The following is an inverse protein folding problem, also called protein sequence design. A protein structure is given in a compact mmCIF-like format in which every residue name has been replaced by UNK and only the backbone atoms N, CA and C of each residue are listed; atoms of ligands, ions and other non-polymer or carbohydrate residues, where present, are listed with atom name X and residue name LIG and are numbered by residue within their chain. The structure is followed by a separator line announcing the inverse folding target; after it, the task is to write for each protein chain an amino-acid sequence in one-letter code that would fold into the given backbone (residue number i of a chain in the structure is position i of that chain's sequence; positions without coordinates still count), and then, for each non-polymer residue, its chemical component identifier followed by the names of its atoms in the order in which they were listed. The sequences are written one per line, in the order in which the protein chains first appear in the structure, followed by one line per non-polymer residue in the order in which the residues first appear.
data_IF_145555939928
#
_entry.id   IF_145555939928
#
_cell.length_a   1.000
_cell.length_b   1.000
_cell.length_c   1.000
_cell.angle_alpha   90.00
_cell.angle_beta   90.00
_cell.angle_gamma   90.00
#
_symmetry.space_group_name_H-M   'P 1'
#
loop_
_entity.id
_entity.type
_entity.pdbx_description
1 polymer ?
#
# COMPACT_ATOMS: atom_id res chain seq x y z
N UNK A 1 8.22 11.01 -23.56
CA UNK A 1 8.51 10.26 -22.46
C UNK A 1 7.66 10.52 -21.28
N UNK A 2 7.11 8.92 -20.56
CA UNK A 2 7.77 7.99 -20.12
C UNK A 2 6.84 6.67 -20.05
N UNK A 3 7.52 5.86 -20.00
CA UNK A 3 6.99 4.11 -20.63
C UNK A 3 7.26 3.56 -19.76
N UNK A 4 7.67 4.00 -18.38
CA UNK A 4 8.32 3.61 -17.13
C UNK A 4 7.20 3.75 -15.88
N UNK A 5 6.32 4.18 -15.88
CA UNK A 5 5.35 4.58 -14.70
C UNK A 5 4.77 2.96 -13.77
N UNK A 6 5.01 1.79 -14.84
CA UNK A 6 3.91 0.50 -14.03
C UNK A 6 4.78 -0.46 -13.47
N UNK A 7 6.24 -0.01 -13.91
CA UNK A 7 7.20 -1.19 -13.90
C UNK A 7 7.24 -1.81 -12.22
N UNK A 8 7.32 -0.93 -11.32
CA UNK A 8 8.12 -1.11 -10.83
C UNK A 8 6.45 -2.17 -9.03
N UNK A 9 5.70 -1.80 -9.29
CA UNK A 9 4.48 -2.33 -8.78
C UNK A 9 4.14 -3.26 -9.29
N UNK A 10 4.52 -3.66 -11.17
CA UNK A 10 4.00 -5.09 -11.42
C UNK A 10 5.13 -5.94 -10.88
N UNK A 11 6.86 -5.79 -10.97
CA UNK A 11 7.80 -6.32 -10.39
C UNK A 11 7.22 -6.76 -9.02
N UNK A 12 6.67 -6.19 -7.98
CA UNK A 12 6.40 -6.48 -6.58
C UNK A 12 5.39 -7.41 -6.58
N UNK A 13 4.41 -7.24 -7.89
CA UNK A 13 3.24 -8.31 -7.69
C UNK A 13 4.10 -9.30 -8.20
N UNK A 14 4.41 -9.38 -9.13
CA UNK A 14 5.42 -10.72 -10.09
C UNK A 14 6.28 -11.60 -8.59
N UNK A 15 6.87 -11.21 -8.33
CA UNK A 15 7.74 -11.50 -6.92
C UNK A 15 6.88 -11.70 -5.70
N UNK A 16 5.79 -11.60 -5.03
CA UNK A 16 5.22 -11.85 -4.43
C UNK A 16 4.57 -13.19 -4.65
N UNK A 17 3.82 -13.32 -6.40
CA UNK A 17 3.50 -14.44 -6.96
C UNK A 17 4.64 -15.67 -7.28
N UNK A 18 5.72 -15.39 -6.53
CA UNK A 18 6.58 -16.36 -6.99
C UNK A 18 7.24 -16.94 -5.59
N UNK A 19 6.64 -16.20 -4.80
CA UNK A 19 6.88 -17.17 -3.35
C UNK A 19 6.19 -18.97 -3.18
N UNK A 20 7.33 -19.38 -2.48
CA UNK A 20 6.77 -21.06 -2.02
C UNK A 20 5.86 -20.80 -1.63
N UNK A 21 4.79 -21.69 -1.64
CA UNK A 21 3.70 -21.93 -0.40
C UNK A 21 4.20 -22.89 0.70
N UNK A 22 4.15 -21.86 1.75
CA UNK A 22 4.56 -22.90 2.79
C UNK A 22 2.96 -24.30 3.81
N UNK A 23 3.98 -25.14 3.73
CA UNK A 23 2.87 -26.49 4.15
C UNK A 23 2.01 -26.45 5.21
N UNK A 24 0.79 -26.88 4.69
CA UNK A 24 0.05 -26.75 5.36
C UNK A 24 -0.56 -26.72 6.80
N UNK A 25 -1.24 -25.91 7.67
CA UNK A 25 -1.66 -26.36 9.14
C UNK A 25 -2.94 -26.76 8.69
N UNK A 26 -3.03 -28.05 9.73
CA UNK A 26 -4.25 -29.29 8.86
C UNK A 26 -5.52 -28.36 9.40
N UNK A 27 -6.05 -27.03 9.87
CA UNK A 27 -6.83 -26.10 10.58
C UNK A 27 -6.69 -24.73 10.63
N UNK A 28 -6.30 -24.74 9.21
CA UNK A 28 -6.54 -23.04 9.26
C UNK A 28 -7.77 -22.07 8.80
N UNK A 29 -8.87 -21.92 9.24
CA UNK A 29 -10.06 -21.16 8.74
C UNK A 29 -10.14 -19.97 7.79
N UNK A 30 -10.09 -19.83 6.54
CA UNK A 30 -9.92 -18.49 5.84
C UNK A 30 -10.55 -17.52 6.69
N UNK A 31 -11.98 -17.23 7.34
CA UNK A 31 -12.73 -16.55 8.36
C UNK A 31 -12.72 -16.06 9.73
N UNK A 32 -11.40 -17.20 10.20
CA UNK A 32 -10.82 -16.74 11.76
C UNK A 32 -10.28 -15.66 11.82
N UNK A 33 -10.43 -14.89 13.39
CA UNK A 33 -10.55 -13.81 13.99
C UNK A 33 -8.98 -13.78 13.93
N UNK A 34 -7.98 -14.72 13.69
CA UNK A 34 -6.65 -14.46 13.11
C UNK A 34 -6.43 -13.80 12.21
N UNK A 35 -6.96 -14.14 10.79
CA UNK A 35 -7.26 -13.63 9.67
C UNK A 35 -7.53 -11.95 9.40
N UNK A 36 -8.38 -11.84 10.40
CA UNK A 36 -9.05 -10.84 10.52
C UNK A 36 -8.09 -9.83 11.08
N UNK A 37 -7.21 -10.22 11.85
CA UNK A 37 -5.85 -9.43 12.80
C UNK A 37 -4.68 -8.93 11.57
N UNK A 38 -4.48 -10.01 10.89
CA UNK A 38 -3.61 -10.19 9.57
C UNK A 38 -4.05 -8.48 8.93
N UNK A 39 -5.65 -8.95 8.08
CA UNK A 39 -6.09 -7.91 7.42
C UNK A 39 -6.07 -6.35 8.40
N UNK A 40 -6.49 -6.37 9.35
CA UNK A 40 -6.78 -4.63 10.09
C UNK A 40 -5.16 -4.22 10.36
N UNK A 41 -3.85 -5.17 10.71
CA UNK A 41 -3.01 -5.09 10.44
C UNK A 41 -2.16 -4.35 9.46
N UNK A 42 -2.31 -5.27 8.08
CA UNK A 42 -1.57 -4.86 7.11
C UNK A 42 -2.21 -3.77 7.02
N UNK A 43 -3.81 -3.17 6.65
CA UNK A 43 -4.75 -2.30 6.40
C UNK A 43 -3.75 -1.32 7.06
N UNK A 44 -3.72 -0.96 8.59
CA UNK A 44 -3.10 0.24 9.36
C UNK A 44 -1.76 0.20 8.71
N UNK A 45 -0.86 -0.87 8.29
CA UNK A 45 0.53 -0.35 7.98
C UNK A 45 0.60 0.49 6.98
N UNK A 46 0.26 -0.31 5.64
CA UNK A 46 -0.46 0.53 4.90
C UNK A 46 -0.72 1.37 4.39
N UNK A 47 -2.05 2.05 5.41
CA UNK A 47 -2.36 3.39 5.23
C UNK A 47 -0.85 4.45 5.45
N UNK A 48 -0.51 4.22 6.81
CA UNK A 48 0.26 4.58 7.54
C UNK A 48 1.74 4.98 6.94
N UNK A 49 2.15 3.74 6.23
CA UNK A 49 3.35 4.04 5.14
C UNK A 49 2.90 4.74 3.99
N UNK A 50 1.64 4.49 3.35
CA UNK A 50 1.10 5.64 2.34
C UNK A 50 1.20 7.09 3.22
N UNK A 51 0.80 7.47 4.38
CA UNK A 51 0.84 8.79 5.13
C UNK A 51 1.79 9.53 5.04
N UNK A 52 3.42 8.80 5.47
CA UNK A 52 3.94 9.00 5.25
C UNK A 52 5.05 9.55 4.44
N UNK A 53 4.53 8.63 2.92
CA UNK A 53 4.87 8.97 1.64
C UNK A 53 4.18 10.23 1.37
N UNK A 54 2.84 10.42 1.57
CA UNK A 54 2.41 11.55 0.67
C UNK A 54 2.86 12.85 1.56
N UNK A 55 3.74 12.77 2.68
CA UNK A 55 4.40 13.52 3.27
C UNK A 55 5.16 13.79 2.79
N UNK A 56 6.20 12.82 1.61
CA UNK A 56 7.53 13.46 1.22
C UNK A 56 7.53 13.54 -0.23
N UNK A 57 6.58 12.75 -0.83
CA UNK A 57 6.11 12.72 -2.51
C UNK A 57 5.00 13.60 -2.54
N UNK A 58 4.95 14.11 -3.68
CA UNK A 58 3.66 14.88 -4.80
C UNK A 58 2.97 14.00 -5.13
N UNK A 59 3.77 13.28 -5.61
CA UNK A 59 3.12 12.14 -6.54
C UNK A 59 2.56 10.82 -5.67
N UNK A 60 1.03 10.44 -6.22
CA UNK A 60 0.45 9.07 -5.12
C UNK A 60 1.64 7.91 -5.28
N UNK A 61 1.80 7.90 -6.24
CA UNK A 61 3.01 6.20 -6.51
C UNK A 61 3.91 6.22 -5.82
N UNK A 62 5.18 6.74 -5.50
CA UNK A 62 5.46 6.41 -4.46
C UNK A 62 5.32 6.50 -3.09
N UNK A 63 4.34 7.23 -2.53
CA UNK A 63 3.42 6.97 -1.29
C UNK A 63 2.42 5.46 -1.14
N UNK A 64 1.78 5.09 -2.72
CA UNK A 64 1.61 3.67 -2.72
C UNK A 64 2.37 2.42 -2.65
N UNK A 65 3.40 2.64 -3.15
CA UNK A 65 4.68 1.65 -3.07
C UNK A 65 5.37 1.72 -1.76
N UNK A 66 5.87 2.86 -0.86
CA UNK A 66 5.88 2.87 0.33
C UNK A 66 4.91 2.11 1.45
N UNK A 67 3.78 2.43 1.46
CA UNK A 67 2.87 1.94 1.86
C UNK A 67 2.70 0.33 1.92
N UNK A 68 2.77 0.04 0.80
CA UNK A 68 2.46 -1.33 -0.20
C UNK A 68 3.87 -1.84 0.61
N UNK A 69 5.30 -1.44 0.46
CA UNK A 69 5.91 -2.65 0.67
C UNK A 69 6.34 -2.58 2.32
N UNK A 70 5.99 -1.92 3.00
CA UNK A 70 5.94 -1.78 4.70
C UNK A 70 4.93 -3.24 5.14
N UNK A 71 3.81 -2.54 4.55
CA UNK A 71 2.27 -3.88 4.90
C UNK A 71 2.71 -4.97 4.69
N UNK A 72 3.14 -5.10 3.18
CA UNK A 72 3.70 -6.71 2.61
C UNK A 72 4.93 -7.18 2.97
N UNK A 73 5.86 -6.61 3.46
CA UNK A 73 7.09 -7.07 4.11
C UNK A 73 6.97 -7.34 5.34
N UNK A 74 6.10 -6.71 6.16
CA UNK A 74 5.88 -7.34 8.01
C UNK A 74 4.92 -8.41 7.79
N UNK A 75 4.10 -8.74 6.64
CA UNK A 75 3.41 -9.94 6.34
C UNK A 75 4.17 -11.29 6.00
N UNK A 76 5.04 -11.11 4.96
CA UNK A 76 6.20 -11.76 4.68
C UNK A 76 7.21 -11.96 5.53
N UNK A 77 7.79 -11.21 6.34
CA UNK A 77 8.55 -11.01 7.65
C UNK A 77 8.17 -12.16 8.35
N UNK A 78 6.77 -12.18 8.83
CA UNK A 78 6.18 -12.92 9.70
C UNK A 78 6.13 -14.17 9.39
N UNK A 79 5.77 -14.93 8.00
CA UNK A 79 5.39 -15.89 7.49
C UNK A 79 6.60 -16.56 7.57
N UNK A 80 8.32 -15.88 6.87
CA UNK A 80 8.99 -16.39 6.94
C UNK A 80 9.85 -16.73 8.21
N UNK A 81 9.01 -15.78 9.27
CA UNK A 81 9.78 -16.08 10.54
C UNK A 81 9.07 -17.13 10.83
N UNK A 82 7.56 -17.52 11.08
CA UNK A 82 7.07 -18.34 11.21
C UNK A 82 7.99 -20.10 10.67
N UNK A 83 8.36 -19.93 9.37
CA UNK A 83 8.85 -21.69 8.86
C UNK A 83 10.06 -21.28 9.49
N UNK A 84 10.94 -20.31 9.54
CA UNK A 84 11.69 -20.91 10.67
C UNK A 84 11.69 -21.18 12.04
N UNK A 85 10.51 -21.94 12.10
CA UNK A 85 10.39 -22.96 13.60
C UNK A 85 9.83 -21.73 14.60
N UNK A 86 9.83 -20.36 14.63
CA UNK A 86 8.78 -19.86 15.56
C UNK A 86 7.12 -19.66 15.60
N UNK A 87 6.69 -20.29 14.88
CA UNK A 87 5.49 -19.95 14.73
C UNK A 87 4.83 -21.23 13.73
N UNK A 88 3.55 -21.26 12.56
CA UNK A 88 3.04 -21.92 11.45
C UNK A 88 2.56 -20.88 10.70
N UNK A 89 3.35 -20.77 9.31
CA UNK A 89 3.40 -20.51 8.20
C UNK A 89 2.25 -20.94 7.94
N UNK A 90 1.21 -19.80 7.20
CA UNK A 90 0.18 -19.46 6.77
C UNK A 90 -0.14 -18.68 5.50
N UNK A 91 -0.14 -19.35 4.11
CA UNK A 91 -0.31 -18.67 2.68
C UNK A 91 -1.95 -17.81 3.01
N UNK A 92 -2.63 -18.21 3.69
CA UNK A 92 -4.19 -17.70 4.54
C UNK A 92 -4.24 -16.28 4.91
N UNK A 93 -3.16 -16.33 5.60
CA UNK A 93 -2.53 -15.21 6.11
C UNK A 93 -2.02 -13.77 5.83
N UNK A 94 -0.56 -14.43 4.97
CA UNK A 94 -0.61 -13.68 3.71
C UNK A 94 -1.44 -12.94 2.52
N UNK A 95 -2.41 -13.99 2.42
CA UNK A 95 -3.85 -14.01 1.62
C UNK A 95 -4.56 -12.67 2.53
N UNK A 96 -4.40 -12.75 3.22
CA UNK A 96 -5.68 -11.52 4.39
C UNK A 96 -4.77 -10.39 4.75
N UNK A 97 -3.07 -10.12 4.08
CA UNK A 97 -2.12 -9.78 4.88
C UNK A 97 -2.41 -8.39 3.20
N UNK A 98 -2.49 -9.19 1.81
CA UNK A 98 -2.57 -8.58 0.81
C UNK A 98 -3.45 -7.72 0.54
N UNK A 99 -5.22 -8.54 0.97
CA UNK A 99 -6.45 -8.13 0.86
C UNK A 99 -6.37 -6.54 1.88
N UNK A 100 -5.54 -6.63 3.21
CA UNK A 100 -5.38 -5.48 3.98
C UNK A 100 -4.88 -4.39 3.66
N UNK A 101 -3.73 -4.88 2.99
CA UNK A 101 -3.06 -3.60 2.32
C UNK A 101 -3.55 -3.14 1.11
N UNK A 102 -4.28 -3.95 0.20
CA UNK A 102 -5.17 -3.16 -0.66
C UNK A 102 -6.16 -2.22 -0.78
N UNK A 103 -6.95 -2.63 0.73
CA UNK A 103 -7.70 -2.08 1.49
C UNK A 103 -7.58 -0.77 2.15
N UNK A 104 -6.21 -0.62 2.46
CA UNK A 104 -5.59 0.56 3.35
C UNK A 104 -5.06 1.16 2.68
N UNK A 105 -4.66 0.94 1.27
CA UNK A 105 -3.99 1.97 0.47
C UNK A 105 -5.08 2.65 -0.32
N UNK A 106 -6.24 1.76 -0.69
CA UNK A 106 -6.98 2.63 -1.39
C UNK A 106 -7.80 3.55 -0.13
N UNK A 107 -7.94 2.85 0.87
CA UNK A 107 -8.83 4.19 1.25
C UNK A 107 -7.89 5.62 1.74
N UNK A 108 -6.61 5.26 2.43
CA UNK A 108 -6.11 6.23 2.46
C UNK A 108 -5.35 7.76 1.65
N UNK A 109 -5.54 6.84 0.14
CA UNK A 109 -5.20 7.72 -1.31
C UNK A 109 -6.42 8.27 -1.38
N UNK A 110 -7.88 7.27 -1.06
CA UNK A 110 -8.99 7.90 -1.40
C UNK A 110 -9.14 9.50 -0.58
N UNK A 111 -8.71 9.10 1.04
CA UNK A 111 -8.90 10.23 1.81
C UNK A 111 -7.98 11.36 1.60
N UNK A 112 -6.77 11.16 1.12
CA UNK A 112 -5.94 12.33 0.74
C UNK A 112 -6.17 13.13 -0.39
N UNK A 113 -6.90 12.43 -1.53
CA UNK A 113 -7.25 12.99 -2.83
C UNK A 113 -8.53 13.49 -2.52
N UNK A 114 -9.24 13.35 -1.89
CA UNK A 114 -10.76 14.05 -1.10
C UNK A 114 -10.12 15.34 -0.68
N UNK A 115 -9.20 15.41 0.42
CA UNK A 115 -8.61 16.11 1.30
C UNK A 115 -7.46 17.38 0.51
N UNK A 116 -7.09 16.91 -0.38
CA UNK A 116 -6.09 17.70 -1.42
C UNK A 116 -7.06 18.87 -2.05
N UNK A 117 -6.35 20.08 -1.90
CA UNK A 117 -7.09 21.18 -2.58
C UNK A 117 -7.24 21.18 -3.96
N UNK A 118 -8.59 21.82 -4.38
CA UNK A 118 -8.22 22.16 -6.00
C UNK A 118 -7.50 22.99 -6.55
N UNK A 119 -6.64 22.55 -7.32
CA UNK A 119 -5.60 23.23 -7.91
C UNK A 119 -6.20 24.04 -9.09
N UNK A 120 -7.50 23.52 -9.57
CA UNK A 120 -8.04 23.67 -10.39
C UNK A 120 -8.69 25.39 -10.27
N UNK A 121 -8.92 25.55 -8.90
CA UNK A 121 -9.44 26.69 -8.00
C UNK A 121 -8.37 27.38 -8.08
N UNK A 122 -7.23 27.63 -7.90
CA UNK A 122 -5.93 28.04 -7.74
C UNK A 122 -5.72 28.83 -8.83
N UNK A 123 -5.63 28.25 -10.04
CA UNK A 123 -5.28 28.50 -11.15
C UNK A 123 -6.42 29.22 -11.77
N UNK A 124 -7.34 28.94 -11.70
CA UNK A 124 -8.68 29.88 -11.86
C UNK A 124 -8.49 31.40 -11.42
N UNK A 125 -7.83 31.49 -10.15
CA UNK A 125 -7.80 32.61 -9.68
C UNK A 125 -6.39 33.27 -10.30
N UNK A 126 -5.29 32.79 -10.19
CA UNK A 126 -4.19 32.94 -11.03
C UNK A 126 -4.00 33.25 -12.07
N UNK A 127 -5.21 32.96 -13.01
CA UNK A 127 -5.48 33.81 -14.32
C UNK A 127 -6.36 34.85 -14.55
N UNK A 128 -7.12 35.24 -13.48
CA UNK A 128 -7.73 36.29 -13.13
C UNK A 128 -7.76 37.39 -12.78
N UNK A 129 -6.12 37.48 -12.74
CA UNK A 129 -5.14 38.75 -11.94
C UNK A 129 -4.32 38.99 -12.98
N UNK A 130 -4.19 39.26 -14.54
CA UNK A 130 -3.25 39.96 -15.16
C UNK A 130 -2.79 40.93 -14.71
N UNK A 131 -1.55 40.80 -13.89
CA UNK A 131 -0.93 42.07 -13.87
C UNK A 131 1.00 41.53 -14.61
N UNK A 132 0.70 41.54 -16.33
CA UNK A 132 2.36 41.83 -16.42
C UNK A 132 2.34 42.88 -16.10
N UNK A 133 3.13 43.07 -15.07
CA UNK A 133 4.36 44.55 -15.14
C UNK A 133 5.88 44.07 -15.84
N UNK A 134 5.77 44.30 -16.93
CA UNK A 134 6.57 44.73 -18.07
C UNK A 134 7.30 46.15 -17.41
N UNK A 135 8.87 46.27 -17.07
CA UNK A 135 9.06 47.71 -17.64
C UNK A 135 10.63 46.78 -17.61
#
# INVERSE_FOLDING_TARGET
MSRWRFRPLLWLALALLSLPAPALAASDPWFGRDKWMHFGASAALAAGGYAVGAAIWEEPEPALALGAGIALGVGIGKELYDLAGYGHPSWRDLAWDVAGTGVGLLLAWAIHRALAPDDSATVAAGRGFGLVLRW
#
